data_IF_177974340790
#
_entry.id   IF_177974340790
#
_cell.length_a   1.000
_cell.length_b   1.000
_cell.length_c   1.000
_cell.angle_alpha   90.00
_cell.angle_beta   90.00
_cell.angle_gamma   90.00
#
_symmetry.space_group_name_H-M   'P 1'
#
loop_
_entity.id
_entity.type
_entity.pdbx_description
1 polymer ?
#
# COMPACT_ATOMS: atom_id res chain seq x y z
N UNK A 1 -53.93 -27.59 -7.71
CA UNK A 1 -54.46 -27.36 -9.14
C UNK A 1 -54.75 -26.25 -9.27
N UNK A 2 -54.08 -25.60 -10.29
CA UNK A 2 -53.18 -25.06 -10.64
C UNK A 2 -53.25 -23.49 -10.46
N UNK A 3 -51.96 -22.64 -10.44
CA UNK A 3 -51.56 -21.91 -11.45
C UNK A 3 -50.21 -21.01 -11.63
N UNK A 4 -49.22 -20.95 -12.25
CA UNK A 4 -48.36 -20.64 -12.61
C UNK A 4 -47.98 -19.15 -12.94
N UNK A 5 -46.90 -18.53 -12.68
CA UNK A 5 -46.37 -17.32 -13.48
C UNK A 5 -46.79 -15.81 -13.81
N UNK A 6 -46.12 -14.91 -13.50
CA UNK A 6 -45.65 -13.98 -14.22
C UNK A 6 -44.90 -13.05 -13.59
N UNK A 7 -42.85 -13.49 -14.17
CA UNK A 7 -42.17 -12.80 -14.37
C UNK A 7 -41.91 -11.58 -15.07
N UNK A 8 -40.89 -11.01 -14.38
CA UNK A 8 -41.03 -9.51 -15.14
C UNK A 8 -41.47 -8.19 -14.79
N UNK A 9 -40.96 -7.63 -13.20
CA UNK A 9 -41.11 -6.23 -13.71
C UNK A 9 -40.59 -6.22 -12.06
N UNK A 10 -38.97 -5.99 -11.47
CA UNK A 10 -38.54 -4.86 -10.50
C UNK A 10 -37.32 -5.41 -10.36
N UNK A 11 -35.88 -5.62 -11.20
CA UNK A 11 -34.71 -5.83 -11.87
C UNK A 11 -34.27 -4.25 -11.15
N UNK A 12 -35.06 -3.45 -10.83
CA UNK A 12 -34.43 -1.89 -10.14
C UNK A 12 -34.24 -1.64 -9.12
N UNK A 13 -34.37 -2.35 -8.51
CA UNK A 13 -34.24 -1.33 -6.86
C UNK A 13 -33.16 -1.84 -5.82
N UNK A 14 -32.31 -3.17 -6.29
CA UNK A 14 -31.03 -3.99 -5.78
C UNK A 14 -29.85 -3.03 -6.21
N UNK A 15 -29.40 -1.96 -6.94
CA UNK A 15 -28.20 -1.43 -6.74
C UNK A 15 -27.67 -0.07 -6.60
N UNK A 16 -28.34 0.51 -5.26
CA UNK A 16 -27.94 1.87 -4.70
C UNK A 16 -27.69 1.48 -3.37
N UNK A 17 -27.93 0.10 -2.73
CA UNK A 17 -26.90 -0.11 -1.29
C UNK A 17 -26.25 -1.24 -1.74
N UNK A 18 -24.89 -0.82 -2.19
CA UNK A 18 -23.56 -1.59 -1.85
C UNK A 18 -23.09 -1.01 -0.73
N UNK A 19 -22.61 -2.66 -0.40
CA UNK A 19 -22.25 -2.45 0.68
C UNK A 19 -20.91 -1.30 0.84
N UNK A 20 -21.06 -0.53 1.56
CA UNK A 20 -19.78 0.42 2.34
C UNK A 20 -19.07 -0.54 2.81
N UNK A 21 -18.15 -0.90 2.36
CA UNK A 21 -17.04 -1.99 2.89
C UNK A 21 -16.23 -0.52 3.95
N UNK A 22 -16.69 -0.88 5.33
CA UNK A 22 -16.52 0.35 6.06
C UNK A 22 -14.34 0.21 6.15
N UNK A 23 -14.15 1.15 5.36
CA UNK A 23 -12.45 1.17 5.31
C UNK A 23 -12.00 1.12 6.73
N UNK A 24 -12.02 0.01 7.17
CA UNK A 24 -11.13 -0.47 8.39
C UNK A 24 -9.72 0.50 8.03
N UNK A 25 -9.74 1.59 9.17
CA UNK A 25 -8.16 2.28 9.39
C UNK A 25 -7.23 0.72 10.30
N UNK A 26 -6.85 0.77 9.28
CA UNK A 26 -5.96 -0.39 9.38
C UNK A 26 -5.00 0.31 10.32
N UNK A 27 -5.16 0.01 11.64
CA UNK A 27 -3.94 0.69 12.85
C UNK A 27 -2.83 0.28 11.94
N UNK A 28 -1.93 1.34 11.21
CA UNK A 28 -0.98 1.26 10.70
C UNK A 28 -0.03 1.31 11.88
N UNK A 29 0.62 0.26 11.93
CA UNK A 29 2.01 0.07 13.21
C UNK A 29 2.83 1.23 12.67
N UNK A 30 2.64 2.41 13.20
CA UNK A 30 3.67 3.48 13.00
C UNK A 30 4.97 3.65 12.52
N UNK A 31 5.18 3.00 12.33
CA UNK A 31 6.79 1.94 12.25
C UNK A 31 6.51 1.34 10.49
N UNK A 32 6.17 1.12 10.01
CA UNK A 32 5.60 0.42 8.67
C UNK A 32 4.90 1.42 7.28
N UNK A 33 4.95 1.17 6.48
CA UNK A 33 4.61 1.71 5.15
C UNK A 33 3.79 1.10 4.46
N UNK A 34 2.63 1.42 3.29
CA UNK A 34 2.31 0.69 2.64
C UNK A 34 3.43 -0.19 1.47
N UNK A 35 2.74 -1.81 1.31
CA UNK A 35 3.66 -2.25 0.46
C UNK A 35 3.53 -1.84 -1.03
N UNK A 36 2.69 -0.95 -1.57
CA UNK A 36 3.27 -0.14 -2.22
C UNK A 36 4.42 0.79 -2.35
N UNK A 37 4.32 1.69 -1.51
CA UNK A 37 4.86 2.62 -1.40
C UNK A 37 6.54 1.72 -1.14
N UNK A 38 7.02 0.65 -0.47
CA UNK A 38 7.78 -0.08 -0.35
C UNK A 38 8.33 -0.38 -1.84
N UNK A 39 7.73 -1.17 -2.45
CA UNK A 39 7.63 -1.19 -3.55
C UNK A 39 8.31 -0.56 -4.48
N UNK A 40 7.93 0.81 -4.88
CA UNK A 40 7.95 2.11 -5.20
C UNK A 40 9.34 2.74 -4.84
N UNK A 41 10.06 2.29 -3.76
CA UNK A 41 10.90 2.92 -3.13
C UNK A 41 12.31 1.59 -3.50
N UNK A 42 11.77 0.33 -3.62
CA UNK A 42 12.96 -0.53 -3.60
C UNK A 42 13.19 -0.52 -5.27
N UNK A 43 12.09 -0.03 -6.50
CA UNK A 43 12.63 0.42 -7.82
C UNK A 43 12.91 1.45 -8.21
N UNK A 44 12.83 2.41 -6.93
CA UNK A 44 13.40 4.23 -7.43
C UNK A 44 15.04 3.87 -6.86
N UNK A 45 15.45 2.86 -5.74
CA UNK A 45 16.77 2.08 -5.46
C UNK A 45 17.56 1.48 -6.95
N UNK A 46 16.54 0.50 -7.88
CA UNK A 46 16.88 -0.18 -8.68
C UNK A 46 17.44 0.55 -9.39
N UNK A 47 16.83 2.00 -9.76
CA UNK A 47 17.33 3.22 -10.35
C UNK A 47 18.50 3.94 -10.50
N UNK A 48 19.25 3.82 -9.07
CA UNK A 48 20.07 4.45 -8.99
C UNK A 48 20.97 3.28 -9.26
N UNK A 49 22.17 4.16 -10.17
CA UNK A 49 23.05 3.39 -10.59
C UNK A 49 24.69 4.17 -10.10
N UNK A 50 24.77 4.47 -9.18
CA UNK A 50 26.10 5.16 -8.16
C UNK A 50 25.42 5.28 -6.84
N UNK A 51 25.89 5.51 -5.62
CA UNK A 51 25.50 5.79 -4.33
C UNK A 51 27.09 5.70 -3.56
N UNK A 52 27.88 6.93 -3.74
CA UNK A 52 28.68 6.51 -3.07
C UNK A 52 29.22 7.25 -1.61
N UNK A 53 27.90 7.69 -1.09
CA UNK A 53 27.38 8.28 0.29
C UNK A 53 27.01 7.04 0.92
N UNK A 54 26.33 5.58 0.00
CA UNK A 54 25.64 4.81 0.96
C UNK A 54 24.55 5.07 1.52
N UNK A 55 23.92 6.12 0.71
CA UNK A 55 22.55 6.38 1.99
C UNK A 55 21.77 5.84 1.54
N UNK A 56 21.42 4.69 0.12
CA UNK A 56 20.59 4.12 -0.15
C UNK A 56 21.03 2.16 0.51
N UNK A 57 22.37 2.47 1.76
CA UNK A 57 22.50 0.72 1.66
C UNK A 57 21.57 0.26 2.98
N UNK A 58 20.76 0.98 3.68
CA UNK A 58 19.52 0.59 4.47
C UNK A 58 18.45 -0.21 3.90
N UNK A 59 18.43 0.10 2.52
CA UNK A 59 17.36 -0.19 1.78
C UNK A 59 17.62 -1.61 1.31
N UNK A 60 16.85 -2.25 1.63
CA UNK A 60 17.16 -3.67 1.06
C UNK A 60 17.14 -4.08 -0.80
N UNK A 61 17.58 -5.22 -0.87
CA UNK A 61 17.53 -5.19 -2.61
C UNK A 61 15.91 -5.58 -2.95
N UNK A 62 15.21 -5.68 -3.85
CA UNK A 62 14.23 -6.05 -4.48
C UNK A 62 14.32 -7.49 -4.64
N UNK A 63 14.01 -8.18 -3.36
CA UNK A 63 13.47 -9.69 -3.64
C UNK A 63 12.39 -10.25 -2.98
N UNK A 64 12.29 -11.69 -3.51
CA UNK A 64 10.43 -12.03 -3.17
C UNK A 64 11.28 -11.96 -1.82
N UNK A 65 11.79 -12.29 -0.84
CA UNK A 65 12.47 -12.83 0.28
C UNK A 65 11.55 -11.82 1.49
N UNK A 66 12.25 -10.39 1.24
CA UNK A 66 11.86 -9.54 1.66
C UNK A 66 10.10 -8.78 1.48
N UNK A 67 9.22 -9.52 1.00
CA UNK A 67 8.05 -8.72 -0.10
C UNK A 67 7.04 -8.56 2.18
N UNK A 68 7.63 -9.78 3.02
CA UNK A 68 6.89 -9.26 4.00
C UNK A 68 6.93 -8.17 4.75
N UNK A 69 8.26 -7.65 4.68
CA UNK A 69 9.02 -6.74 5.77
C UNK A 69 8.23 -5.49 5.17
N UNK A 70 7.42 -5.15 5.67
CA UNK A 70 6.89 -3.72 5.34
C UNK A 70 7.33 -2.13 5.88
N UNK A 71 8.54 -2.37 7.02
CA UNK A 71 9.66 -1.65 7.60
C UNK A 71 10.15 -0.37 6.88
N UNK A 72 9.63 0.07 5.64
CA UNK A 72 10.65 1.16 4.80
C UNK A 72 10.77 2.82 5.74
N UNK A 73 9.59 2.75 7.11
CA UNK A 73 9.74 3.73 7.44
C UNK A 73 11.48 3.84 8.29
N UNK A 74 12.08 2.47 8.75
CA UNK A 74 12.97 2.48 9.18
C UNK A 74 14.51 2.61 7.94
N UNK A 75 14.09 2.87 6.91
CA UNK A 75 15.36 2.78 5.68
C UNK A 75 15.74 4.68 6.54
N UNK A 76 16.95 4.36 5.92
CA UNK A 76 17.94 5.93 5.91
C UNK A 76 17.05 7.34 4.83
N UNK A 77 16.69 8.23 5.21
CA UNK A 77 16.21 8.92 4.62
C UNK A 77 14.76 8.88 4.27
N UNK A 78 14.14 7.62 4.75
CA UNK A 78 13.21 7.71 4.74
C UNK A 78 12.32 8.28 6.25
N UNK A 79 11.61 9.13 5.45
CA UNK A 79 10.69 9.86 6.34
C UNK A 79 8.57 8.98 6.50
N UNK A 80 8.10 8.81 7.22
CA UNK A 80 6.86 8.31 6.88
C UNK A 80 5.94 8.91 7.95
N UNK A 81 4.90 9.79 8.20
CA UNK A 81 3.60 9.69 8.74
C UNK A 81 3.04 9.13 9.92
N UNK A 82 3.37 9.36 11.35
CA UNK A 82 3.42 8.86 12.46
C UNK A 82 1.95 8.47 12.45
N UNK A 83 0.81 8.62 11.85
CA UNK A 83 -0.62 8.56 11.53
C UNK A 83 -0.96 7.60 10.90
N UNK A 84 -0.54 7.53 9.90
CA UNK A 84 -0.80 6.64 8.24
C UNK A 84 -0.25 5.74 8.05
N UNK A 85 1.35 5.83 8.47
CA UNK A 85 2.57 5.09 7.81
C UNK A 85 3.66 5.75 6.43
N UNK A 86 2.27 6.12 5.95
CA UNK A 86 2.97 7.03 4.60
C UNK A 86 3.91 7.53 4.13
N UNK A 87 5.07 7.52 3.73
CA UNK A 87 5.84 7.92 2.97
C UNK A 87 5.97 9.38 2.91
N UNK A 88 6.44 10.19 3.57
CA UNK A 88 6.08 11.57 3.25
C UNK A 88 7.74 12.36 2.61
N UNK A 89 8.86 11.51 2.71
CA UNK A 89 9.66 12.53 2.14
C UNK A 89 10.82 11.16 2.26
N UNK A 90 11.58 11.57 0.96
CA UNK A 90 12.88 11.13 0.79
C UNK A 90 14.02 11.91 1.22
N UNK A 91 14.42 11.62 2.13
CA UNK A 91 15.81 12.91 2.39
C UNK A 91 17.60 11.70 1.04
N UNK A 92 17.99 12.54 0.29
CA UNK A 92 19.32 11.44 -0.44
C UNK A 92 20.36 12.55 -0.06
N UNK A 93 20.42 13.83 0.66
CA UNK A 93 21.34 14.41 1.16
C UNK A 93 22.67 13.68 2.10
N UNK A 94 23.97 14.09 2.16
CA UNK A 94 25.19 13.63 2.68
C UNK A 94 24.70 14.61 4.23
#
# INVERSE_FOLDING_TARGET
>A
MPFLSAAAAACVVFLVTGAVALHQPRPYASSCCLPHERDALLVFKQAITSDPAGILASWPERDDHHRHEQHCCRWRGVRCSNKTGHVLELDLHD
#
